data_IF_741420430422
#
_entry.id   IF_741420430422
#
_cell.length_a   1.000
_cell.length_b   1.000
_cell.length_c   1.000
_cell.angle_alpha   90.00
_cell.angle_beta   90.00
_cell.angle_gamma   90.00
#
_symmetry.space_group_name_H-M   'P 1'
#
loop_
_entity.id
_entity.type
_entity.pdbx_description
1 polymer ?
#
# COMPACT_ATOMS: atom_id res chain seq x y z
N UNK A 1 -37.76 -77.41 -35.75
CA UNK A 1 -37.57 -78.28 -35.40
C UNK A 1 -36.24 -78.42 -34.90
N UNK A 2 -36.80 -78.67 -33.10
CA UNK A 2 -37.39 -78.72 -32.67
C UNK A 2 -37.68 -77.69 -31.32
N UNK A 3 -39.20 -78.07 -30.76
CA UNK A 3 -39.72 -77.41 -29.33
C UNK A 3 -39.60 -78.44 -28.44
N UNK A 4 -39.69 -77.77 -27.57
CA UNK A 4 -39.88 -77.61 -25.98
C UNK A 4 -39.51 -77.02 -24.83
N UNK A 5 -40.47 -75.72 -24.55
CA UNK A 5 -41.22 -75.75 -23.18
C UNK A 5 -40.71 -76.65 -21.69
N UNK A 6 -40.65 -74.92 -20.97
CA UNK A 6 -41.69 -75.00 -19.69
C UNK A 6 -41.44 -73.75 -19.24
N UNK A 7 -43.11 -73.25 -19.24
CA UNK A 7 -43.41 -72.41 -17.83
C UNK A 7 -43.41 -72.94 -16.61
N UNK A 8 -43.49 -71.93 -15.62
CA UNK A 8 -44.47 -71.40 -14.52
C UNK A 8 -43.92 -71.45 -13.29
N UNK A 9 -44.72 -71.08 -12.22
CA UNK A 9 -45.69 -69.81 -12.00
C UNK A 9 -45.49 -68.81 -10.71
N UNK A 10 -45.71 -67.02 -10.89
CA UNK A 10 -46.38 -66.39 -9.84
C UNK A 10 -46.49 -66.46 -8.29
N UNK A 11 -46.88 -65.53 -7.81
CA UNK A 11 -47.56 -64.42 -7.46
C UNK A 11 -46.81 -63.46 -6.55
N UNK A 12 -47.82 -62.47 -7.29
CA UNK A 12 -49.09 -62.15 -6.69
C UNK A 12 -49.24 -61.45 -5.30
N UNK A 13 -49.52 -60.63 -4.65
CA UNK A 13 -50.74 -59.90 -3.63
C UNK A 13 -50.09 -58.14 -3.55
N UNK A 14 -51.49 -57.49 -4.15
CA UNK A 14 -51.61 -56.18 -4.41
C UNK A 14 -52.03 -55.83 -2.58
N UNK A 15 -51.94 -54.48 -2.77
CA UNK A 15 -52.99 -53.63 -1.17
C UNK A 15 -52.31 -52.13 -1.47
N UNK A 16 -52.92 -50.91 -1.78
CA UNK A 16 -54.24 -50.22 -1.28
C UNK A 16 -53.88 -49.84 0.20
N UNK A 17 -53.76 -48.09 0.20
CA UNK A 17 -54.76 -48.07 1.42
C UNK A 17 -54.64 -45.93 1.28
N UNK A 18 -55.29 -45.26 1.43
CA UNK A 18 -55.55 -43.70 0.79
C UNK A 18 -55.81 -43.10 2.32
N UNK A 19 -55.40 -41.96 2.08
CA UNK A 19 -56.00 -40.83 3.57
C UNK A 19 -55.52 -40.98 4.58
N UNK A 20 -54.57 -39.18 5.17
CA UNK A 20 -55.31 -38.00 5.29
C UNK A 20 -54.43 -37.06 5.82
N UNK A 21 -54.35 -35.57 5.55
CA UNK A 21 -54.34 -34.54 6.08
C UNK A 21 -53.13 -34.53 7.90
N UNK A 22 -52.58 -33.64 7.59
CA UNK A 22 -52.35 -32.34 8.55
C UNK A 22 -51.51 -31.67 8.13
N UNK A 23 -51.66 -30.25 7.90
CA UNK A 23 -50.94 -28.85 7.87
C UNK A 23 -50.95 -28.42 9.27
N UNK A 24 -49.48 -28.00 9.41
CA UNK A 24 -49.37 -27.73 10.48
C UNK A 24 -47.44 -26.82 10.22
N UNK A 25 -47.51 -25.52 10.25
CA UNK A 25 -46.70 -24.73 10.14
C UNK A 25 -45.37 -24.96 11.25
N UNK A 26 -44.25 -24.45 11.09
CA UNK A 26 -43.23 -23.46 11.77
C UNK A 26 -42.42 -23.39 11.40
N UNK A 27 -41.51 -22.10 11.42
CA UNK A 27 -41.06 -21.33 10.53
C UNK A 27 -39.24 -21.87 11.27
N UNK A 28 -38.39 -21.70 9.82
CA UNK A 28 -37.23 -21.16 10.52
C UNK A 28 -36.13 -21.36 8.80
N UNK A 29 -35.73 -20.13 8.58
CA UNK A 29 -34.29 -19.89 8.03
C UNK A 29 -33.90 -20.29 6.92
N UNK A 30 -34.40 -19.90 5.55
CA UNK A 30 -33.59 -20.16 4.26
C UNK A 30 -31.99 -19.16 4.12
N UNK A 31 -31.18 -20.01 4.57
CA UNK A 31 -29.99 -19.22 4.67
C UNK A 31 -29.70 -18.89 3.29
N UNK A 32 -29.49 -17.91 2.33
CA UNK A 32 -29.18 -17.77 1.43
C UNK A 32 -27.73 -18.01 1.30
N UNK A 33 -27.22 -19.16 0.43
CA UNK A 33 -25.70 -19.15 0.12
C UNK A 33 -25.55 -18.21 -1.00
N UNK A 34 -24.58 -17.43 -0.63
CA UNK A 34 -23.99 -16.10 -1.42
C UNK A 34 -22.60 -16.84 -1.01
N UNK A 35 -22.69 -17.17 -2.58
CA UNK A 35 -21.38 -16.97 -2.91
C UNK A 35 -20.17 -15.61 -2.78
N UNK A 36 -19.68 -16.26 -1.88
CA UNK A 36 -18.78 -15.23 -1.25
C UNK A 36 -17.29 -15.38 -2.65
N UNK A 37 -16.91 -14.85 -3.42
CA UNK A 37 -16.22 -14.87 -4.24
C UNK A 37 -15.12 -14.48 -3.54
N UNK A 38 -13.90 -15.48 -3.03
CA UNK A 38 -12.59 -15.52 -2.56
C UNK A 38 -11.79 -15.46 -3.48
N UNK A 39 -11.22 -14.11 -4.25
CA UNK A 39 -10.18 -14.14 -4.95
C UNK A 39 -8.87 -13.98 -3.37
N UNK A 40 -8.59 -15.14 -3.02
CA UNK A 40 -7.78 -15.51 -2.36
C UNK A 40 -6.72 -14.90 -3.55
N UNK A 41 -5.66 -13.78 -3.02
CA UNK A 41 -4.79 -12.84 -3.13
C UNK A 41 -3.50 -14.31 -3.35
N UNK A 42 -2.84 -14.65 -3.97
CA UNK A 42 -1.51 -15.15 -3.22
C UNK A 42 -1.60 -15.00 -1.92
N UNK A 43 -1.32 -15.62 -1.08
CA UNK A 43 -0.58 -15.24 0.43
C UNK A 43 0.73 -15.06 -0.16
N UNK A 44 0.89 -13.72 0.51
CA UNK A 44 2.52 -13.25 0.54
C UNK A 44 3.45 -14.22 1.15
N UNK A 45 4.16 -14.26 0.51
CA UNK A 45 5.35 -15.60 1.02
C UNK A 45 6.26 -15.19 2.13
N UNK A 46 6.17 -13.55 2.19
CA UNK A 46 6.82 -12.85 3.23
C UNK A 46 5.86 -12.48 4.08
N UNK A 47 6.38 -12.51 5.74
CA UNK A 47 6.06 -12.49 6.93
C UNK A 47 6.53 -10.99 7.27
N UNK A 48 5.70 -9.90 7.37
CA UNK A 48 5.90 -8.25 8.09
C UNK A 48 5.30 -8.10 9.31
N UNK A 49 4.66 -8.45 9.96
CA UNK A 49 4.63 -8.52 11.20
C UNK A 49 5.35 -8.28 12.42
N UNK A 50 6.67 -8.37 12.08
CA UNK A 50 7.44 -7.99 13.08
C UNK A 50 8.25 -6.59 13.07
N UNK A 51 7.87 -6.32 11.87
CA UNK A 51 8.05 -4.67 11.42
C UNK A 51 7.31 -3.46 11.75
N UNK A 52 7.71 -2.35 12.24
CA UNK A 52 6.73 -0.96 12.32
C UNK A 52 5.83 -0.55 11.42
N UNK A 53 4.87 0.10 12.40
CA UNK A 53 3.57 0.29 10.94
C UNK A 53 3.95 1.18 10.01
N UNK A 54 3.85 1.42 8.96
CA UNK A 54 4.41 2.14 7.71
C UNK A 54 5.84 2.27 7.41
N UNK A 55 6.74 1.16 8.16
CA UNK A 55 8.20 0.90 7.69
C UNK A 55 8.33 0.17 6.53
N UNK A 56 7.45 -0.84 6.61
CA UNK A 56 7.38 -1.44 5.08
C UNK A 56 6.38 -1.25 4.06
N UNK A 57 6.48 -0.86 3.11
CA UNK A 57 5.76 -1.08 2.02
C UNK A 57 5.90 -1.79 0.46
N UNK A 58 4.99 -1.68 -0.40
CA UNK A 58 4.69 -3.16 -1.03
C UNK A 58 4.37 -2.32 -2.04
N UNK A 59 4.94 -2.26 -3.50
CA UNK A 59 4.62 -1.88 -4.68
C UNK A 59 4.40 -2.73 -6.19
N UNK A 60 3.47 -2.52 -6.75
CA UNK A 60 3.71 -3.59 -7.78
C UNK A 60 4.09 -2.79 -9.13
N UNK A 61 5.14 -3.59 -10.16
CA UNK A 61 5.63 -2.79 -11.26
C UNK A 61 5.79 -4.15 -11.91
N UNK A 62 5.06 -3.94 -13.25
CA UNK A 62 5.11 -4.96 -14.16
C UNK A 62 6.19 -4.35 -15.42
N UNK A 63 7.05 -6.11 -15.88
CA UNK A 63 7.74 -5.68 -16.66
C UNK A 63 7.44 -6.42 -17.99
N UNK A 64 7.84 -5.72 -19.17
CA UNK A 64 7.79 -6.31 -20.57
C UNK A 64 9.03 -6.97 -20.61
N UNK A 65 8.63 -8.04 -20.55
CA UNK A 65 10.07 -8.78 -21.35
C UNK A 65 10.33 -9.23 -22.79
N UNK A 66 8.94 -8.54 -22.98
CA UNK A 66 9.43 -8.03 -24.91
C UNK A 66 10.12 -7.14 -25.65
N UNK A 67 9.80 -6.26 -24.36
CA UNK A 67 10.44 -4.66 -24.47
C UNK A 67 11.64 -4.99 -24.14
N UNK A 68 12.09 -5.50 -23.34
CA UNK A 68 13.40 -6.03 -23.05
C UNK A 68 14.40 -7.28 -23.90
N UNK A 69 14.01 -7.90 -25.05
CA UNK A 69 14.56 -9.02 -25.48
C UNK A 69 14.43 -7.55 -26.67
N UNK A 70 13.55 -7.25 -26.99
CA UNK A 70 13.75 -6.29 -28.55
C UNK A 70 15.39 -5.12 -27.99
N UNK A 71 15.09 -4.63 -27.12
CA UNK A 71 16.44 -3.83 -26.67
C UNK A 71 17.13 -4.42 -26.76
N UNK A 72 17.66 -5.53 -26.23
CA UNK A 72 19.33 -6.39 -26.33
C UNK A 72 19.04 -6.89 -27.61
N UNK A 73 18.29 -7.58 -28.27
CA UNK A 73 18.26 -7.69 -29.81
C UNK A 73 18.62 -6.89 -30.72
N UNK A 74 17.79 -5.70 -31.19
CA UNK A 74 17.45 -4.48 -32.13
C UNK A 74 18.39 -4.10 -31.58
N UNK A 75 18.51 -3.25 -30.63
CA UNK A 75 19.35 -2.04 -30.69
C UNK A 75 20.78 -2.09 -29.63
N UNK A 76 21.04 -3.20 -29.28
CA UNK A 76 22.33 -4.04 -29.07
C UNK A 76 22.60 -4.73 -29.68
N UNK A 77 22.16 -5.83 -30.72
CA UNK A 77 23.13 -6.35 -31.66
C UNK A 77 23.16 -7.49 -31.55
N UNK A 78 22.91 -8.05 -30.25
CA UNK A 78 23.08 -9.52 -29.58
C UNK A 78 22.08 -10.30 -30.17
N UNK A 79 22.63 -11.65 -30.20
CA UNK A 79 21.88 -12.67 -30.46
C UNK A 79 20.78 -13.11 -29.83
N UNK A 80 20.22 -13.98 -29.98
CA UNK A 80 18.70 -14.37 -29.52
C UNK A 80 19.41 -15.36 -28.32
N UNK A 81 19.98 -16.30 -27.94
CA UNK A 81 20.94 -16.87 -26.68
C UNK A 81 21.73 -15.96 -25.79
N UNK A 82 22.25 -15.21 -26.45
CA UNK A 82 23.32 -13.89 -25.32
C UNK A 82 22.20 -12.92 -24.90
N UNK A 83 21.28 -12.76 -25.53
CA UNK A 83 20.09 -11.55 -25.36
C UNK A 83 19.48 -12.11 -24.17
N UNK A 84 19.19 -13.89 -24.03
CA UNK A 84 18.40 -14.53 -22.92
C UNK A 84 19.09 -14.41 -21.60
N UNK A 85 20.52 -14.90 -21.83
CA UNK A 85 21.38 -14.92 -21.04
C UNK A 85 21.68 -13.76 -20.07
N UNK A 86 21.92 -12.48 -20.98
CA UNK A 86 22.11 -11.23 -20.03
C UNK A 86 20.59 -10.50 -19.54
N UNK A 87 19.92 -11.17 -19.90
CA UNK A 87 18.34 -10.59 -19.37
C UNK A 87 17.84 -11.61 -18.28
N UNK A 88 18.28 -12.46 -17.94
CA UNK A 88 18.33 -13.68 -16.81
C UNK A 88 19.79 -12.66 -15.77
N UNK A 89 20.20 -12.21 -16.36
CA UNK A 89 21.36 -11.62 -14.99
C UNK A 89 21.06 -9.75 -14.92
N UNK A 90 19.81 -9.69 -15.61
CA UNK A 90 19.60 -8.08 -15.29
C UNK A 90 19.04 -8.03 -14.19
N UNK A 91 19.97 -6.92 -13.50
CA UNK A 91 19.62 -6.73 -11.84
C UNK A 91 19.11 -5.20 -12.15
N UNK A 92 17.65 -4.68 -11.86
CA UNK A 92 17.28 -3.97 -12.16
C UNK A 92 17.44 -3.09 -10.68
N UNK A 93 18.17 -1.46 -11.10
CA UNK A 93 18.34 -0.36 -9.97
C UNK A 93 17.11 -0.19 -9.25
N UNK A 94 17.24 0.09 -7.91
CA UNK A 94 16.14 0.47 -7.14
C UNK A 94 15.65 2.22 -7.79
N UNK A 95 16.21 2.52 -8.49
CA UNK A 95 15.31 3.94 -9.35
C UNK A 95 14.72 3.33 -10.32
N UNK A 96 14.91 2.33 -10.99
CA UNK A 96 14.10 2.18 -12.03
C UNK A 96 12.89 1.41 -11.43
N UNK A 97 13.11 0.55 -10.22
CA UNK A 97 11.86 0.17 -9.83
C UNK A 97 11.13 1.27 -8.77
N UNK A 98 11.15 2.06 -8.19
CA UNK A 98 10.95 2.88 -7.49
C UNK A 98 10.44 3.80 -7.96
N UNK A 99 10.51 4.40 -8.99
CA UNK A 99 10.42 5.77 -9.97
C UNK A 99 8.95 5.87 -9.69
N UNK A 100 8.17 7.39 -9.85
CA UNK A 100 6.86 7.52 -9.89
C UNK A 100 6.28 7.30 -10.94
N UNK A 101 7.14 7.71 -12.13
CA UNK A 101 6.88 7.43 -13.74
C UNK A 101 8.12 6.57 -14.30
N UNK A 102 7.65 5.15 -13.96
CA UNK A 102 8.24 4.12 -14.55
C UNK A 102 8.75 4.14 -15.54
N UNK A 103 10.30 4.05 -16.65
CA UNK A 103 10.60 4.66 -17.53
C UNK A 103 10.67 2.91 -18.52
N UNK A 104 10.42 2.75 -19.41
CA UNK A 104 10.43 1.24 -20.77
C UNK A 104 11.81 0.70 -20.41
N UNK A 105 11.60 -0.82 -19.76
CA UNK A 105 10.78 -1.55 -20.15
C UNK A 105 9.58 -1.55 -18.61
N UNK A 106 9.32 -1.06 -17.77
CA UNK A 106 8.75 -1.11 -16.81
C UNK A 106 7.47 -0.13 -16.77
N UNK A 107 6.41 -0.69 -16.31
CA UNK A 107 5.18 -0.12 -16.51
C UNK A 107 4.18 -0.04 -14.92
N UNK A 108 3.55 0.76 -14.91
CA UNK A 108 2.32 0.88 -13.39
C UNK A 108 1.54 -0.26 -14.18
N UNK A 109 0.84 -1.54 -13.19
CA UNK A 109 -0.69 -1.90 -14.04
C UNK A 109 -1.81 -1.03 -13.68
N UNK A 110 -2.53 -0.91 -14.56
CA UNK A 110 -3.45 -0.03 -14.69
C UNK A 110 -4.52 -0.92 -14.48
N UNK A 111 -5.77 0.28 -13.51
CA UNK A 111 -6.95 -0.26 -12.86
C UNK A 111 -7.38 -1.14 -14.34
N UNK A 112 -7.47 -0.63 -15.85
CA UNK A 112 -8.01 -1.56 -16.70
C UNK A 112 -6.97 -2.28 -17.00
N UNK A 113 -6.80 -3.84 -16.91
CA UNK A 113 -6.21 -4.69 -17.37
C UNK A 113 -5.34 -4.20 -18.95
N UNK A 114 -4.46 -4.04 -19.11
CA UNK A 114 -3.83 -3.47 -20.19
C UNK A 114 -3.09 -4.88 -20.73
N UNK A 115 -4.02 -4.84 -22.36
CA UNK A 115 -3.96 -6.16 -22.67
C UNK A 115 -2.33 -6.07 -23.25
N UNK A 116 -1.93 -4.98 -23.54
CA UNK A 116 -0.58 -4.73 -24.66
C UNK A 116 0.53 -3.85 -23.81
N UNK A 117 1.34 -4.29 -23.45
CA UNK A 117 2.54 -3.40 -23.31
C UNK A 117 2.59 -1.89 -23.56
N UNK A 118 2.58 -0.34 -23.09
CA UNK A 118 2.52 0.95 -23.45
C UNK A 118 3.52 1.29 -24.07
N UNK A 119 4.83 0.49 -24.43
CA UNK A 119 5.85 0.77 -25.19
C UNK A 119 5.73 -0.14 -26.59
N UNK A 120 5.32 -1.12 -26.59
CA UNK A 120 5.42 -2.07 -27.67
C UNK A 120 4.73 -2.98 -28.24
N UNK A 121 3.28 -2.62 -27.64
CA UNK A 121 1.90 -3.40 -27.36
C UNK A 121 2.10 -5.16 -27.42
N UNK A 122 3.13 -5.74 -26.52
CA UNK A 122 3.19 -6.92 -26.71
C UNK A 122 2.06 -7.48 -25.90
N UNK A 123 1.50 -8.61 -26.05
CA UNK A 123 0.69 -9.09 -25.04
C UNK A 123 0.63 -9.80 -23.90
N UNK A 124 -0.28 -9.81 -22.76
CA UNK A 124 0.08 -9.76 -21.61
C UNK A 124 1.10 -11.26 -21.19
N UNK A 125 0.93 -11.99 -21.84
CA UNK A 125 2.03 -13.40 -21.46
C UNK A 125 2.84 -13.08 -21.87
N UNK A 126 3.75 -11.72 -22.29
CA UNK A 126 5.13 -11.30 -22.05
C UNK A 126 5.74 -10.42 -21.22
N UNK A 127 4.22 -10.02 -19.74
CA UNK A 127 4.51 -9.29 -19.07
C UNK A 127 4.76 -10.14 -17.12
N UNK A 128 5.63 -9.94 -16.97
CA UNK A 128 6.39 -10.33 -15.31
C UNK A 128 5.88 -9.25 -14.27
N UNK A 129 5.54 -9.72 -13.32
CA UNK A 129 4.76 -9.31 -12.30
C UNK A 129 6.19 -9.01 -10.70
N UNK A 130 6.50 -7.95 -11.05
CA UNK A 130 7.98 -7.61 -10.31
C UNK A 130 7.06 -7.10 -8.67
N UNK A 131 7.29 -7.53 -7.55
CA UNK A 131 6.41 -7.06 -6.33
C UNK A 131 7.70 -6.45 -5.49
N UNK A 132 7.84 -5.46 -5.34
CA UNK A 132 9.37 -4.50 -4.16
C UNK A 132 8.51 -4.59 -3.18
N UNK A 133 9.35 -5.51 -2.46
CA UNK A 133 8.49 -4.60 -0.54
C UNK A 133 10.46 -3.95 -0.23
N UNK A 134 9.62 -2.78 0.33
CA UNK A 134 11.00 -1.77 0.14
C UNK A 134 10.80 -1.54 1.87
N UNK A 135 11.39 -1.76 2.64
CA UNK A 135 11.54 -1.64 4.22
C UNK A 135 12.45 -0.34 4.45
N UNK A 136 12.28 0.81 5.44
CA UNK A 136 13.01 1.33 6.05
C UNK A 136 13.61 0.78 6.62
N UNK A 137 15.20 1.15 6.71
CA UNK A 137 15.78 1.02 7.26
C UNK A 137 16.22 1.93 8.57
N UNK A 138 16.10 1.06 10.19
CA UNK A 138 16.51 1.75 11.41
C UNK A 138 16.89 1.03 12.54
N UNK A 139 17.30 1.78 13.61
CA UNK A 139 16.88 0.87 15.26
C UNK A 139 15.95 -0.11 15.27
N UNK A 140 14.73 -0.03 14.77
CA UNK A 140 13.43 -0.38 15.01
C UNK A 140 13.16 -1.40 14.53
N UNK A 141 14.01 -1.22 12.77
CA UNK A 141 13.69 -2.41 11.96
C UNK A 141 14.68 -3.20 11.87
N UNK A 142 16.16 -2.85 12.10
CA UNK A 142 17.37 -3.57 11.78
C UNK A 142 17.20 -5.29 12.43
N UNK A 143 16.64 -5.29 13.47
CA UNK A 143 16.46 -7.02 14.07
C UNK A 143 15.36 -7.77 12.75
N UNK A 144 14.21 -6.94 13.01
CA UNK A 144 13.31 -7.69 11.85
C UNK A 144 14.12 -7.90 10.28
N UNK A 145 14.63 -7.02 9.91
CA UNK A 145 15.22 -7.06 8.59
C UNK A 145 16.13 -8.23 8.63
N UNK A 146 17.50 -8.18 9.41
CA UNK A 146 18.17 -9.31 9.32
C UNK A 146 17.32 -10.86 9.92
N UNK A 147 16.26 -10.90 10.40
CA UNK A 147 15.66 -12.22 10.43
C UNK A 147 14.65 -12.06 9.17
N UNK A 148 13.89 -11.65 8.79
CA UNK A 148 13.24 -11.54 7.26
C UNK A 148 14.50 -12.10 6.45
N UNK A 149 15.71 -11.10 5.69
CA UNK A 149 16.99 -12.12 5.34
C UNK A 149 17.38 -13.62 5.59
N UNK A 150 17.38 -13.55 6.74
CA UNK A 150 17.79 -15.20 6.58
C UNK A 150 16.88 -16.07 6.16
N UNK A 151 15.95 -15.77 6.60
CA UNK A 151 14.25 -17.02 5.99
C UNK A 151 13.89 -16.58 5.22
N UNK A 152 14.70 -15.88 4.32
CA UNK A 152 14.61 -15.72 2.38
C UNK A 152 15.00 -17.02 1.92
N UNK A 153 14.37 -17.75 1.09
CA UNK A 153 15.04 -18.74 0.31
C UNK A 153 15.64 -18.55 -0.35
N UNK A 154 17.05 -18.89 -0.35
CA UNK A 154 18.19 -19.14 -1.91
C UNK A 154 17.64 -19.61 -3.13
N UNK A 155 17.14 -20.79 -2.99
CA UNK A 155 16.66 -21.25 -3.99
C UNK A 155 16.32 -20.70 -5.11
N UNK A 156 16.51 -20.70 -6.68
CA UNK A 156 16.18 -20.23 -7.55
C UNK A 156 15.91 -19.18 -7.78
N UNK A 157 17.13 -18.05 -6.98
CA UNK A 157 17.21 -17.17 -7.10
C UNK A 157 16.00 -15.54 -7.18
N UNK A 158 15.16 -16.23 -6.12
CA UNK A 158 13.55 -15.77 -6.03
C UNK A 158 13.35 -14.47 -5.59
N UNK A 159 14.76 -13.91 -4.69
CA UNK A 159 14.52 -12.34 -4.44
C UNK A 159 16.13 -11.92 -4.53
N UNK A 160 15.99 -10.91 -4.90
CA UNK A 160 16.83 -10.00 -5.02
C UNK A 160 16.76 -8.64 -3.72
N UNK A 161 18.04 -8.66 -3.41
CA UNK A 161 17.98 -7.25 -1.97
C UNK A 161 19.16 -6.26 -2.40
N UNK A 162 18.20 -5.21 -2.20
CA UNK A 162 18.99 -4.07 -2.56
C UNK A 162 19.80 -3.21 -1.18
N UNK A 163 20.26 -2.84 -0.87
CA UNK A 163 20.80 -2.17 0.12
C UNK A 163 21.01 -0.41 -0.43
N UNK A 164 20.50 0.37 0.07
CA UNK A 164 21.15 1.71 -0.13
C UNK A 164 20.83 2.58 0.93
N UNK A 165 22.11 3.32 1.20
CA UNK A 165 22.38 4.01 2.17
C UNK A 165 21.74 5.67 1.87
N UNK A 166 21.23 5.94 2.65
CA UNK A 166 20.17 7.40 2.40
C UNK A 166 20.22 8.00 3.91
N UNK A 167 20.27 9.32 3.76
CA UNK A 167 20.11 9.91 5.02
C UNK A 167 18.79 10.21 5.95
N UNK A 168 18.15 10.57 7.07
CA UNK A 168 17.49 10.57 7.63
C UNK A 168 16.40 11.85 6.52
N UNK A 169 16.91 12.75 6.34
CA UNK A 169 16.46 13.24 5.26
C UNK A 169 15.53 12.80 3.75
N UNK A 170 16.82 12.09 3.22
CA UNK A 170 16.26 11.57 2.14
C UNK A 170 15.05 10.31 2.47
N UNK A 171 15.07 9.34 3.47
CA UNK A 171 13.98 8.77 3.78
C UNK A 171 12.55 9.54 4.32
N UNK A 172 12.76 10.33 4.93
CA UNK A 172 11.64 11.42 4.90
C UNK A 172 11.24 12.31 3.68
N UNK A 173 12.06 12.16 2.99
CA UNK A 173 11.35 12.71 1.42
C UNK A 173 10.60 11.85 0.78
N UNK A 174 11.60 10.42 0.71
CA UNK A 174 11.16 9.70 -0.16
C UNK A 174 9.67 9.09 0.40
N UNK A 175 9.68 9.36 1.71
CA UNK A 175 8.33 9.09 2.51
C UNK A 175 7.21 9.85 2.05
N UNK A 176 7.35 11.18 1.54
CA UNK A 176 6.39 12.05 1.30
C UNK A 176 5.81 11.97 0.06
N UNK A 177 6.87 11.67 -0.55
CA UNK A 177 7.18 11.69 -1.99
C UNK A 177 5.71 10.61 -2.19
N UNK A 178 5.91 9.10 -1.83
CA UNK A 178 4.95 7.99 -1.66
C UNK A 178 3.55 8.93 -1.24
N UNK A 179 3.33 9.64 -0.37
CA UNK A 179 2.13 9.55 0.60
C UNK A 179 1.58 10.37 -0.42
N UNK A 180 2.53 11.50 -1.27
CA UNK A 180 1.94 11.86 -2.21
C UNK A 180 1.49 11.78 -3.62
N UNK A 181 1.54 10.20 -3.66
CA UNK A 181 0.91 9.00 -4.70
C UNK A 181 0.03 8.37 -4.09
N UNK A 182 0.01 7.89 -2.79
CA UNK A 182 -1.09 7.00 -2.27
C UNK A 182 -2.05 7.84 -1.78
N UNK A 183 -2.45 9.10 -1.51
CA UNK A 183 -3.11 9.80 -0.57
C UNK A 183 -3.40 10.75 -2.07
N UNK A 184 -5.23 11.11 -1.92
CA UNK A 184 -5.78 12.31 -2.88
C UNK A 184 -5.98 13.27 -1.44
N UNK A 185 -4.85 14.01 -1.93
CA UNK A 185 -4.79 15.28 -0.79
C UNK A 185 -5.54 16.42 -1.64
N UNK A 186 -6.85 16.71 -2.80
CA UNK A 186 -7.69 17.31 -3.07
C UNK A 186 -8.96 17.29 -2.36
N UNK A 187 -9.07 16.41 -1.42
CA UNK A 187 -9.92 16.18 -0.90
C UNK A 187 -9.48 16.73 0.38
N UNK A 188 -10.81 18.53 0.56
CA UNK A 188 -10.54 18.96 1.77
C UNK A 188 -10.83 18.63 2.96
N UNK A 189 -11.88 17.37 3.35
CA UNK A 189 -12.19 16.71 3.76
C UNK A 189 -11.49 15.21 4.86
N UNK A 190 -10.47 15.02 3.87
CA UNK A 190 -9.85 13.52 4.78
C UNK A 190 -8.62 14.12 5.05
N UNK A 191 -7.49 15.18 4.07
CA UNK A 191 -6.09 15.50 3.71
C UNK A 191 -5.74 15.59 5.49
N UNK A 192 -6.48 16.08 6.27
CA UNK A 192 -5.59 16.30 7.58
C UNK A 192 -5.98 14.73 8.28
N UNK A 193 -6.95 14.18 7.74
CA UNK A 193 -6.91 12.68 8.83
C UNK A 193 -5.83 11.82 8.52
N UNK A 194 -5.59 12.02 6.62
CA UNK A 194 -4.26 11.10 6.26
C UNK A 194 -3.41 11.42 6.43
N UNK A 195 -3.01 12.93 6.64
CA UNK A 195 -1.80 13.14 6.90
C UNK A 195 -1.24 12.75 8.71
N UNK A 196 -2.43 12.62 9.53
CA UNK A 196 -2.13 12.23 10.27
C UNK A 196 -1.67 11.01 10.99
N UNK A 197 -2.77 10.11 10.09
CA UNK A 197 -2.49 9.09 10.17
C UNK A 197 -1.33 7.97 9.82
N UNK A 198 -0.70 8.66 8.53
CA UNK A 198 0.22 8.45 8.37
C UNK A 198 1.23 8.66 8.85
N UNK A 199 1.44 9.85 9.29
CA UNK A 199 2.58 10.51 10.34
C UNK A 199 2.93 9.66 11.80
N UNK A 200 1.63 9.23 12.39
CA UNK A 200 1.25 8.60 13.69
C UNK A 200 1.58 7.27 13.70
N UNK A 201 1.06 6.58 12.71
CA UNK A 201 1.76 5.06 11.74
C UNK A 201 3.07 5.18 11.80
N UNK A 202 4.16 6.17 11.54
CA UNK A 202 5.33 6.05 12.02
C UNK A 202 6.08 6.47 12.82
N UNK A 203 5.61 7.34 14.05
CA UNK A 203 6.25 7.64 15.12
C UNK A 203 5.44 6.52 16.32
N UNK A 204 4.68 5.98 16.09
CA UNK A 204 4.05 5.11 16.95
C UNK A 204 3.86 3.77 16.43
N UNK A 205 4.79 3.06 15.88
CA UNK A 205 3.95 1.99 15.36
C UNK A 205 3.05 0.82 15.73
N UNK A 206 3.20 0.75 17.17
CA UNK A 206 2.72 -0.29 17.78
C UNK A 206 1.54 -0.50 18.05
N UNK A 207 0.55 0.88 18.02
CA UNK A 207 -0.40 1.40 18.22
C UNK A 207 -1.76 1.04 16.89
N UNK A 208 -2.72 0.49 17.59
CA UNK A 208 -3.68 -0.03 15.89
C UNK A 208 -4.55 1.04 15.79
N UNK A 209 -3.49 2.09 14.77
CA UNK A 209 -4.21 3.10 14.15
C UNK A 209 -5.18 2.91 13.42
N UNK A 210 -5.14 1.78 12.28
CA UNK A 210 -6.81 1.77 12.07
C UNK A 210 -7.83 1.68 13.18
N UNK A 211 -8.10 1.25 14.16
CA UNK A 211 -9.03 0.95 14.99
C UNK A 211 -9.32 2.48 15.17
N UNK A 212 -8.01 3.31 15.86
CA UNK A 212 -7.68 4.84 16.30
C UNK A 212 -8.79 5.88 15.30
N UNK A 213 -8.05 5.08 13.75
CA UNK A 213 -9.00 6.19 12.97
C UNK A 213 -10.45 6.24 12.33
N UNK A 214 -10.97 4.82 12.82
CA UNK A 214 -12.15 4.06 12.33
C UNK A 214 -13.26 4.88 13.02
N UNK A 215 -13.79 5.45 11.72
CA UNK A 215 -14.94 6.53 12.12
C UNK A 215 -14.87 8.01 12.35
N UNK A 216 -13.70 8.06 12.37
CA UNK A 216 -12.82 9.36 12.33
C UNK A 216 -13.15 10.60 11.52
N UNK A 217 -13.87 11.82 12.30
CA UNK A 217 -14.42 13.14 11.05
C UNK A 217 -13.45 14.06 10.79
N UNK A 218 -12.49 14.46 12.54
CA UNK A 218 -11.45 15.66 12.40
C UNK A 218 -10.40 15.27 13.37
N UNK A 219 -9.01 15.96 12.61
CA UNK A 219 -8.11 15.91 13.75
C UNK A 219 -7.92 17.13 13.89
N UNK A 220 -7.84 17.77 15.43
CA UNK A 220 -7.87 19.09 15.87
C UNK A 220 -6.35 19.01 16.71
N UNK A 221 -5.85 20.08 17.07
CA UNK A 221 -4.88 20.69 18.28
C UNK A 221 -5.68 20.17 19.33
N UNK A 222 -5.12 20.02 20.53
CA UNK A 222 -5.85 19.68 22.28
C UNK A 222 -5.19 20.99 22.86
N UNK A 223 -5.66 22.08 23.21
CA UNK A 223 -5.37 22.83 24.84
C UNK A 223 -4.83 21.97 25.73
N UNK A 224 -5.53 20.68 26.10
CA UNK A 224 -5.38 20.24 27.62
C UNK A 224 -4.31 18.92 27.12
N UNK A 225 -3.88 18.36 26.61
CA UNK A 225 -2.88 17.53 26.24
C UNK A 225 -1.11 18.56 26.32
N UNK A 226 -0.43 17.88 26.97
CA UNK A 226 1.56 18.33 26.90
C UNK A 226 1.57 17.41 25.52
N UNK A 227 1.37 16.25 26.21
CA UNK A 227 1.68 15.15 25.13
C UNK A 227 0.93 14.03 24.95
N UNK A 228 1.00 13.24 23.63
CA UNK A 228 0.69 11.71 23.07
C UNK A 228 -0.96 12.98 22.13
N UNK A 229 -1.79 12.01 22.26
CA UNK A 229 -3.28 12.07 21.51
C UNK A 229 -4.67 11.62 22.36
N UNK A 230 -5.68 12.03 22.48
CA UNK A 230 -6.73 11.69 22.94
C UNK A 230 -7.57 11.67 21.93
N UNK A 231 -8.59 10.84 21.80
CA UNK A 231 -9.74 10.08 20.69
C UNK A 231 -10.78 10.72 21.93
N UNK A 232 -11.79 11.45 21.50
CA UNK A 232 -13.06 11.81 21.99
C UNK A 232 -14.30 11.98 20.61
N UNK A 233 -14.95 10.79 20.60
CA UNK A 233 -16.14 10.28 19.95
C UNK A 233 -15.70 10.30 18.05
N UNK A 234 -16.21 10.94 17.73
CA UNK A 234 -15.34 11.62 16.06
C UNK A 234 -14.11 12.15 15.74
N UNK A 235 -13.65 12.86 16.73
CA UNK A 235 -12.63 13.90 17.11
C UNK A 235 -11.10 12.81 17.56
N UNK A 236 -9.99 13.30 17.05
CA UNK A 236 -8.56 12.72 17.44
C UNK A 236 -8.04 14.26 17.62
N UNK A 237 -7.96 14.75 19.04
CA UNK A 237 -7.02 15.71 19.67
C UNK A 237 -5.69 14.99 19.41
N UNK A 238 -4.99 15.80 19.01
CA UNK A 238 -3.24 15.51 19.10
C UNK A 238 -2.74 16.94 20.40
N UNK A 239 -1.56 16.52 21.24
CA UNK A 239 -1.05 17.67 21.81
C UNK A 239 -0.63 18.65 20.59
N UNK A 240 0.22 19.34 21.11
CA UNK A 240 0.41 20.67 20.56
C UNK A 240 1.85 20.32 19.83
N UNK A 241 2.84 19.77 20.17
CA UNK A 241 4.40 19.46 19.09
C UNK A 241 3.69 18.54 18.10
N UNK A 242 2.80 16.98 18.29
CA UNK A 242 2.70 16.11 17.47
C UNK A 242 1.35 17.19 16.12
N UNK A 243 0.60 17.89 16.63
CA UNK A 243 0.02 18.62 15.44
C UNK A 243 0.48 19.18 14.88
N UNK A 244 1.76 20.03 15.20
CA UNK A 244 2.45 21.09 14.29
C UNK A 244 3.50 20.29 13.66
N UNK A 245 3.88 18.91 13.94
CA UNK A 245 4.62 17.95 13.23
C UNK A 245 3.73 17.53 12.24
N UNK A 246 2.37 17.47 12.16
CA UNK A 246 1.30 17.01 11.10
C UNK A 246 1.14 17.90 10.13
N UNK A 247 1.16 19.33 10.91
CA UNK A 247 0.85 20.58 9.93
C UNK A 247 1.83 20.99 9.12
N UNK A 248 3.23 20.40 9.25
CA UNK A 248 4.34 20.43 8.59
C UNK A 248 4.41 18.98 7.40
N UNK A 249 4.17 18.24 7.73
CA UNK A 249 4.23 16.74 6.91
C UNK A 249 2.73 17.40 5.73
N UNK A 250 2.06 17.91 6.37
CA UNK A 250 1.22 18.01 5.46
C UNK A 250 1.35 19.00 3.96
N UNK A 251 1.86 20.34 4.99
CA UNK A 251 2.39 21.62 3.77
C UNK A 251 3.22 21.23 2.89
N UNK A 252 4.27 20.35 3.22
CA UNK A 252 5.32 19.48 2.41
C UNK A 252 4.54 18.51 1.15
N UNK A 253 3.61 17.63 1.57
CA UNK A 253 2.83 16.98 0.60
C UNK A 253 1.94 17.79 -0.10
N UNK A 254 1.85 18.92 0.11
CA UNK A 254 0.69 19.70 -0.39
C UNK A 254 1.47 20.04 -1.38
N UNK A 255 0.61 20.27 -2.55
CA UNK A 255 0.26 21.90 -3.90
C UNK A 255 1.29 22.94 -3.50
N UNK A 256 0.67 23.86 -2.51
CA UNK A 256 1.34 24.76 -1.96
C UNK A 256 2.77 25.05 -1.73
N UNK A 257 3.57 23.88 -1.20
CA UNK A 257 4.78 23.50 -1.46
C UNK A 257 5.60 23.11 -3.00
N UNK A 258 4.73 22.61 -3.29
CA UNK A 258 5.00 21.94 -5.10
C UNK A 258 5.28 23.77 -6.37
N UNK A 259 3.95 24.28 -5.62
CA UNK A 259 3.90 25.51 -6.79
C UNK A 259 3.95 27.00 -5.96
N UNK A 260 4.53 27.22 -5.52
CA UNK A 260 4.74 28.42 -4.30
C UNK A 260 3.66 29.22 -3.97
N UNK A 261 2.33 29.09 -4.10
CA UNK A 261 1.13 29.58 -4.32
C UNK A 261 0.04 29.33 -3.20
N UNK A 262 -0.88 30.15 -3.26
CA UNK A 262 -1.86 30.47 -2.48
C UNK A 262 -2.98 29.41 -3.35
N UNK A 263 -3.51 28.45 -2.51
CA UNK A 263 -4.50 27.85 -2.90
C UNK A 263 -5.92 28.49 -2.52
N UNK A 264 -6.84 28.25 -2.60
CA UNK A 264 -8.09 28.98 -2.91
C UNK A 264 -8.63 27.97 -2.22
N UNK A 265 -8.61 26.70 -1.17
CA UNK A 265 -8.53 25.98 0.01
C UNK A 265 -8.14 25.74 0.91
N UNK A 266 -7.51 26.64 1.67
CA UNK A 266 -7.29 27.03 3.07
C UNK A 266 -6.01 26.26 3.11
N UNK A 267 -5.22 25.92 2.37
CA UNK A 267 -3.43 24.91 2.56
C UNK A 267 -2.61 26.62 2.89
N UNK A 268 -1.73 26.03 4.08
CA UNK A 268 -1.28 26.83 4.92
C UNK A 268 0.31 27.49 3.46
N UNK A 269 0.28 28.53 3.44
CA UNK A 269 1.51 29.33 2.69
C UNK A 269 2.75 28.86 3.92
N UNK A 270 4.15 29.04 3.39
CA UNK A 270 5.22 29.20 4.46
C UNK A 270 5.02 29.87 5.55
N UNK A 271 4.75 31.29 5.08
CA UNK A 271 4.49 32.51 5.68
C UNK A 271 3.36 31.98 7.06
N UNK A 272 2.12 31.55 6.81
CA UNK A 272 1.29 31.07 7.58
C UNK A 272 1.80 30.21 8.00
N UNK A 273 2.54 29.08 7.75
CA UNK A 273 3.09 27.42 8.87
C UNK A 273 4.00 28.41 9.49
N UNK A 274 5.19 28.95 9.29
CA UNK A 274 6.19 29.78 10.34
C UNK A 274 5.62 30.28 11.24
N UNK A 275 4.75 30.83 10.81
CA UNK A 275 3.89 32.32 11.39
C UNK A 275 2.87 31.31 12.75
N UNK A 276 2.45 30.36 12.49
CA UNK A 276 1.39 29.41 13.47
C UNK A 276 2.37 28.44 14.34
N UNK A 277 3.41 28.15 13.67
CA UNK A 277 4.28 27.05 14.59
C UNK A 277 5.36 27.86 15.84
N UNK A 278 5.96 29.60 15.16
CA UNK A 278 6.37 30.45 16.27
C UNK A 278 5.36 30.59 17.12
N UNK A 279 4.02 31.79 16.90
CA UNK A 279 3.05 31.62 18.00
C UNK A 279 2.50 30.26 19.06
N UNK A 280 2.63 29.39 18.40
CA UNK A 280 2.46 27.95 19.17
C UNK A 280 3.44 27.48 19.75
N UNK A 281 5.07 28.58 19.99
CA UNK A 281 5.79 27.80 20.87
C UNK A 281 6.74 26.55 20.04
N UNK A 282 6.18 26.42 18.87
CA UNK A 282 6.64 25.08 18.49
C UNK A 282 8.34 25.24 18.13
N UNK A 283 8.40 26.05 17.19
CA UNK A 283 9.70 26.69 16.84
C UNK A 283 10.95 26.43 17.76
N UNK A 284 10.29 27.27 19.45
CA UNK A 284 11.03 27.77 20.09
C UNK A 284 11.80 26.47 21.39
N UNK A 285 10.64 25.11 21.13
CA UNK A 285 10.77 24.31 21.89
C UNK A 285 11.65 23.08 21.07
N UNK A 286 11.91 23.83 19.73
CA UNK A 286 12.86 22.89 18.81
C UNK A 286 14.04 24.28 18.37
N UNK A 287 14.91 24.89 19.67
CA UNK A 287 15.66 25.95 19.54
C UNK A 287 15.77 26.57 18.10
N UNK A 288 14.52 26.86 17.25
CA UNK A 288 15.04 27.40 16.25
C UNK A 288 14.57 28.73 16.25
N UNK A 289 15.40 29.79 16.22
CA UNK A 289 15.68 31.14 16.42
C UNK A 289 15.36 32.19 15.22
N UNK A 290 15.58 31.22 13.86
CA UNK A 290 16.32 31.80 12.78
C UNK A 290 14.47 32.91 11.94
N UNK A 291 14.62 33.81 11.46
CA UNK A 291 13.94 34.86 10.52
C UNK A 291 13.44 34.57 9.66
N UNK A 292 14.15 33.86 8.45
CA UNK A 292 14.27 33.58 7.86
C UNK A 292 13.45 32.01 7.41
N UNK A 293 12.54 32.44 6.42
CA UNK A 293 11.22 31.11 6.19
C UNK A 293 11.94 30.30 5.99
N UNK A 294 12.60 30.09 4.69
CA UNK A 294 13.45 28.73 4.20
C UNK A 294 14.56 28.40 4.83
N UNK A 295 14.98 29.04 5.84
CA UNK A 295 16.03 28.17 7.18
C UNK A 295 15.49 27.74 8.06
N UNK A 296 14.39 28.72 8.42
CA UNK A 296 13.28 27.77 9.21
C UNK A 296 12.49 26.75 8.81
N UNK A 297 12.24 26.06 7.34
CA UNK A 297 12.05 25.14 6.90
C UNK A 297 12.60 23.87 6.67
N UNK A 298 13.98 24.60 6.36
CA UNK A 298 15.28 23.65 6.46
C UNK A 298 15.05 23.16 7.93
N UNK A 299 15.42 24.08 9.06
CA UNK A 299 15.69 23.22 9.66
C UNK A 299 14.79 21.87 10.96
N UNK A 300 13.57 22.81 10.37
CA UNK A 300 12.32 21.89 10.89
C UNK A 300 12.23 20.86 9.82
N UNK A 301 12.83 20.82 8.87
CA UNK A 301 13.01 18.89 7.93
C UNK A 301 13.90 18.32 8.72
N UNK A 302 15.37 18.99 9.02
CA UNK A 302 16.30 18.39 9.28
C UNK A 302 16.01 17.83 11.07
N UNK A 303 14.70 17.92 11.75
CA UNK A 303 15.56 17.44 12.93
C UNK A 303 14.16 16.24 12.76
#
# INVERSE_FOLDING_TARGET
MKVAVAKRPKTASAKSGAKAVAAKAKKAGAKKKVEASKKRGAKDVLDFAEFPAGSVTRHTTTLCLACIFRLFTKQLGLAPRTAYNEIRRYAPTVEELASRNPQRPFFKPSEEKNPHCPYCEAPKRWHARVTVHRIEGGKSSDAARRALVRKLPTKDEQFQIHEEKKTARQVFFEWLERMGQEFDFEDDSAWMIEAARAYLERREPKTDWAEVFDGLRAVRRSQRLEEGWERDSARLFLAPAIYNDVLLVQYLVSRSHRHGGRTFEGRLTLPELVRRMRYGGHLEAQGITDRDRFDVLEQLVER
#
